data_IF_104985324463
#
_entry.id   IF_104985324463
#
_cell.length_a   1.000
_cell.length_b   1.000
_cell.length_c   1.000
_cell.angle_alpha   90.00
_cell.angle_beta   90.00
_cell.angle_gamma   90.00
#
_symmetry.space_group_name_H-M   'P 1'
#
loop_
_entity.id
_entity.type
_entity.pdbx_description
1 polymer ?
#
# COMPACT_ATOMS: atom_id res chain seq x y z
N UNK A 1 -0.07 4.53 2.05
CA UNK A 1 -1.39 3.61 3.24
C UNK A 1 -2.95 4.57 2.61
N UNK A 2 -2.79 5.59 2.76
CA UNK A 2 -4.12 6.71 2.41
C UNK A 2 -4.10 6.63 0.51
N UNK A 3 -3.48 6.29 0.00
CA UNK A 3 -3.29 5.97 -1.77
C UNK A 3 -3.87 4.90 -1.57
N UNK A 4 -3.81 3.79 -0.95
CA UNK A 4 -4.42 2.23 -1.16
C UNK A 4 -5.58 2.51 -1.15
N UNK A 5 -6.24 2.98 0.13
CA UNK A 5 -7.57 3.29 0.55
C UNK A 5 -8.39 4.18 -0.19
N UNK A 6 -8.21 5.38 -0.73
CA UNK A 6 -8.44 6.03 -1.94
C UNK A 6 -8.68 5.04 -3.26
N UNK A 7 -7.89 4.61 -3.66
CA UNK A 7 -7.60 3.40 -4.90
C UNK A 7 -8.84 2.58 -4.84
N UNK A 8 -8.87 1.52 -3.98
CA UNK A 8 -10.17 1.26 -3.39
C UNK A 8 -11.48 0.94 -3.91
N UNK A 9 -12.48 0.55 -4.90
CA UNK A 9 -13.60 0.97 -4.87
C UNK A 9 -14.23 1.02 -3.43
N UNK A 10 -15.69 2.04 -3.79
CA UNK A 10 -16.68 2.22 -2.91
C UNK A 10 -16.82 0.88 -2.07
N UNK A 11 -16.80 1.16 -0.35
CA UNK A 11 -16.91 -0.52 0.14
C UNK A 11 -17.23 -0.11 1.62
N UNK A 12 -17.49 -1.29 2.38
CA UNK A 12 -17.25 -1.05 3.82
C UNK A 12 -15.85 -0.98 4.28
N UNK A 13 -15.18 -2.08 3.47
CA UNK A 13 -13.76 -1.96 3.41
C UNK A 13 -13.27 -0.45 3.55
N UNK A 14 -13.50 0.34 2.12
CA UNK A 14 -12.97 1.14 1.99
C UNK A 14 -12.91 2.21 3.09
N UNK A 15 -14.41 2.42 3.97
CA UNK A 15 -14.18 3.27 5.16
C UNK A 15 -13.87 2.81 6.01
N UNK A 16 -13.48 1.35 6.34
CA UNK A 16 -12.91 0.79 7.50
C UNK A 16 -11.66 1.19 7.59
N UNK A 17 -10.83 1.26 6.05
CA UNK A 17 -9.46 1.53 6.27
C UNK A 17 -9.31 3.04 5.96
N UNK A 18 -10.67 3.86 5.62
CA UNK A 18 -9.91 5.27 5.70
C UNK A 18 -10.19 5.87 7.46
N UNK A 19 -11.31 5.10 8.64
CA UNK A 19 -11.21 5.30 9.71
C UNK A 19 -10.45 4.96 10.76
N UNK A 20 -9.34 4.13 10.08
CA UNK A 20 -8.49 3.18 10.78
C UNK A 20 -7.14 4.32 10.37
N UNK A 21 -7.31 4.98 9.27
CA UNK A 21 -6.24 5.82 9.22
C UNK A 21 -6.87 7.59 10.26
N UNK A 22 -7.58 7.81 10.23
CA UNK A 22 -7.94 8.67 10.63
C UNK A 22 -7.85 8.72 12.18
N UNK A 23 -7.46 7.57 12.99
CA UNK A 23 -7.48 7.79 14.15
C UNK A 23 -6.51 7.36 14.93
N UNK A 24 -6.06 6.79 16.41
CA UNK A 24 -4.79 7.13 17.34
C UNK A 24 -4.41 5.23 16.82
N UNK A 25 -2.96 5.61 16.24
CA UNK A 25 -2.23 4.39 15.87
C UNK A 25 -2.63 4.10 14.90
N UNK A 26 -2.55 4.61 13.76
CA UNK A 26 -3.39 4.45 12.13
C UNK A 26 -2.75 3.41 11.56
N UNK A 27 -1.36 2.49 11.59
CA UNK A 27 -0.33 1.86 10.95
C UNK A 27 -1.30 0.81 11.83
N UNK A 28 -1.18 0.70 12.74
CA UNK A 28 -1.81 -1.37 13.88
C UNK A 28 -3.29 -0.79 13.04
N UNK A 29 -4.25 -0.36 12.93
CA UNK A 29 -5.60 -0.43 12.46
C UNK A 29 -6.01 -0.54 11.21
N UNK A 30 -4.83 0.31 10.12
CA UNK A 30 -4.66 0.15 9.03
C UNK A 30 -4.79 -1.77 8.77
N UNK A 31 -3.57 -1.88 9.46
CA UNK A 31 -3.49 -3.52 9.20
C UNK A 31 -4.64 -4.28 9.89
N UNK A 32 -4.97 -4.39 10.85
CA UNK A 32 -6.16 -4.93 11.39
C UNK A 32 -6.70 -5.17 10.79
N UNK A 33 -7.43 -3.88 9.76
CA UNK A 33 -8.55 -3.82 8.57
C UNK A 33 -8.16 -5.25 7.62
N UNK A 34 -7.05 -4.70 7.36
CA UNK A 34 -6.44 -5.41 6.20
C UNK A 34 -6.01 -7.02 6.25
N UNK A 35 -5.12 -7.01 8.02
CA UNK A 35 -5.46 -8.75 7.68
C UNK A 35 -7.04 -9.07 7.86
N UNK A 36 -7.97 -8.67 8.15
CA UNK A 36 -9.44 -9.00 8.18
C UNK A 36 -10.13 -9.71 6.92
N UNK A 37 -8.86 -9.21 6.02
CA UNK A 37 -9.87 -10.02 4.93
C UNK A 37 -8.65 -10.23 3.99
N UNK A 38 -8.40 -11.86 3.77
CA UNK A 38 -7.49 -12.61 2.63
C UNK A 38 -7.24 -11.78 1.39
N UNK A 39 -8.69 -11.30 0.56
CA UNK A 39 -8.71 -10.67 -0.42
C UNK A 39 -8.15 -8.78 -0.73
N UNK A 40 -8.46 -8.28 0.43
CA UNK A 40 -7.86 -6.83 0.74
C UNK A 40 -6.64 -7.19 1.24
N UNK A 41 -5.67 -7.68 1.86
CA UNK A 41 -4.74 -8.96 1.92
C UNK A 41 -3.73 -8.50 0.80
N UNK A 42 -4.47 -9.38 -0.07
CA UNK A 42 -3.67 -9.46 -1.50
C UNK A 42 -3.00 -8.74 -2.18
N UNK A 43 -4.37 -7.88 -2.25
CA UNK A 43 -4.44 -6.64 -3.16
C UNK A 43 -2.88 -5.29 -2.41
N UNK A 44 -3.32 -4.94 -0.55
CA UNK A 44 -2.35 -4.23 -0.46
C UNK A 44 -0.97 -4.30 -0.27
N UNK A 45 -0.68 -6.10 -0.56
CA UNK A 45 0.81 -6.87 -0.78
C UNK A 45 1.11 -5.93 -2.31
N UNK A 46 0.30 -6.72 -3.16
CA UNK A 46 0.39 -5.89 -4.41
C UNK A 46 0.52 -4.63 -4.64
N UNK A 47 -0.35 -3.89 -4.25
CA UNK A 47 -0.20 -2.18 -4.07
C UNK A 47 1.62 -1.63 -3.38
N UNK A 48 1.45 -2.49 -2.63
CA UNK A 48 2.68 -1.84 -1.74
C UNK A 48 4.27 -2.35 -2.44
N UNK A 49 4.21 -3.34 -2.86
CA UNK A 49 5.36 -4.11 -3.99
C UNK A 49 5.81 -2.97 -4.91
N UNK A 50 4.60 -2.80 -6.18
CA UNK A 50 4.30 -1.58 -6.99
C UNK A 50 4.90 -0.48 -6.55
N UNK A 51 4.65 0.15 -5.31
CA UNK A 51 4.45 1.29 -4.77
C UNK A 51 6.37 1.60 -4.32
N UNK A 52 6.56 0.54 -3.58
CA UNK A 52 8.07 0.28 -3.44
C UNK A 52 9.08 0.19 -4.43
N UNK A 53 8.79 0.06 -5.54
CA UNK A 53 9.42 -0.57 -7.07
C UNK A 53 9.54 0.95 -7.14
N UNK A 54 8.21 1.62 -7.38
CA UNK A 54 8.69 3.15 -8.00
C UNK A 54 9.37 4.18 -7.59
N UNK A 55 9.10 3.99 -6.03
CA UNK A 55 9.97 4.71 -5.65
C UNK A 55 10.94 4.84 -5.39
N UNK A 56 11.76 3.23 -5.55
CA UNK A 56 13.35 2.71 -5.83
C UNK A 56 13.46 3.27 -7.50
N UNK A 57 12.88 2.92 -7.78
CA UNK A 57 13.32 3.70 -9.03
C UNK A 57 13.30 4.88 -9.25
N UNK A 58 12.68 5.78 -8.95
CA UNK A 58 12.74 7.25 -8.97
C UNK A 58 13.89 7.53 -8.05
N UNK A 59 14.31 7.14 -7.27
CA UNK A 59 15.44 7.29 -6.28
C UNK A 59 16.31 6.87 -7.25
N UNK A 60 16.25 6.04 -7.96
CA UNK A 60 17.81 5.66 -8.55
C UNK A 60 17.74 6.38 -10.07
N UNK A 61 16.68 7.05 -10.47
CA UNK A 61 16.81 7.87 -11.91
C UNK A 61 17.47 9.09 -11.31
N UNK A 62 16.86 9.39 -10.02
CA UNK A 62 17.73 10.88 -9.81
C UNK A 62 19.12 11.39 -9.67
N UNK A 63 19.91 9.73 -9.30
CA UNK A 63 21.49 9.14 -9.03
C UNK A 63 21.61 8.80 -10.56
N UNK A 64 21.39 9.02 -11.50
CA UNK A 64 21.64 7.86 -12.78
C UNK A 64 22.22 6.86 -12.71
N UNK A 65 21.30 6.20 -11.47
CA UNK A 65 21.90 4.78 -11.65
C UNK A 65 20.30 3.88 -12.91
N UNK A 66 21.25 3.44 -13.31
CA UNK A 66 20.26 1.98 -13.68
C UNK A 66 20.11 0.88 -13.38
N UNK A 67 18.76 0.63 -13.12
CA UNK A 67 18.60 -0.44 -12.18
C UNK A 67 17.91 -2.06 -13.01
N UNK A 68 18.56 -2.77 -12.63
CA UNK A 68 18.23 -4.48 -13.31
C UNK A 68 17.54 -5.36 -12.28
N UNK A 69 16.32 -4.95 -12.44
CA UNK A 69 14.83 -6.47 -10.97
C UNK A 69 15.20 -7.43 -11.13
N UNK A 70 15.89 -8.07 -10.73
CA UNK A 70 15.60 -9.39 -10.68
C UNK A 70 14.10 -10.21 -9.67
N UNK A 71 13.38 -10.66 -10.74
CA UNK A 71 12.06 -11.27 -10.24
C UNK A 71 12.13 -12.45 -9.98
N UNK A 72 12.07 -13.13 -8.35
CA UNK A 72 12.21 -13.97 -7.84
C UNK A 72 10.86 -15.32 -8.16
#
# INVERSE_FOLDING_TARGET
>A
MEDFAAALPESKVKDALRDALSRTKPFRRFKDVVHGDLAVRDRWFSFREDAVARLASDMLSVRGIEAEWIRR
#
